data_IF_698705914317
#
_entry.id   IF_698705914317
#
_cell.length_a   1.000
_cell.length_b   1.000
_cell.length_c   1.000
_cell.angle_alpha   90.00
_cell.angle_beta   90.00
_cell.angle_gamma   90.00
#
_symmetry.space_group_name_H-M   'P 1'
#
loop_
_entity.id
_entity.type
_entity.pdbx_description
1 polymer ?
#
# COMPACT_ATOMS: atom_id res chain seq x y z
N UNK A 1 -36.64 -0.53 -5.90
CA UNK A 1 -35.35 -0.19 -5.50
C UNK A 1 -34.74 -0.75 -4.28
N UNK A 2 -34.88 -2.11 -4.13
CA UNK A 2 -34.31 -3.13 -3.20
C UNK A 2 -33.35 -3.93 -3.74
N UNK A 3 -32.96 -4.23 -5.01
CA UNK A 3 -32.27 -5.61 -5.42
C UNK A 3 -30.81 -4.60 -5.42
N UNK A 4 -30.51 -3.99 -5.58
CA UNK A 4 -29.08 -3.38 -5.11
C UNK A 4 -27.95 -3.28 -3.96
N UNK A 5 -28.76 -3.73 -2.94
CA UNK A 5 -28.20 -3.74 -1.67
C UNK A 5 -27.88 -5.23 -0.90
N UNK A 6 -28.62 -6.37 -1.97
CA UNK A 6 -28.35 -7.64 -1.65
C UNK A 6 -27.08 -8.17 -2.06
N UNK A 7 -26.92 -7.95 -3.21
CA UNK A 7 -25.50 -8.04 -4.03
C UNK A 7 -24.19 -7.88 -3.13
N UNK A 8 -24.02 -6.76 -2.82
CA UNK A 8 -23.13 -5.82 -2.01
C UNK A 8 -22.69 -6.95 -0.56
N UNK A 9 -23.47 -7.14 -0.13
CA UNK A 9 -23.39 -8.17 1.49
C UNK A 9 -22.63 -9.76 0.44
N UNK A 10 -23.17 -10.22 -0.33
CA UNK A 10 -22.44 -11.54 -0.74
C UNK A 10 -21.52 -11.60 -1.61
N UNK A 11 -21.08 -10.48 -2.51
CA UNK A 11 -20.12 -10.06 -2.74
C UNK A 11 -18.63 -9.73 -1.39
N UNK A 12 -18.82 -9.50 -0.63
CA UNK A 12 -18.35 -9.28 1.18
C UNK A 12 -17.77 -10.73 1.70
N UNK A 13 -18.31 -11.64 0.97
CA UNK A 13 -18.35 -13.08 1.88
C UNK A 13 -17.06 -13.94 0.96
N UNK A 14 -16.92 -13.40 -0.14
CA UNK A 14 -15.92 -14.15 -0.96
C UNK A 14 -14.36 -13.86 -1.15
N UNK A 15 -14.44 -12.48 -0.45
CA UNK A 15 -13.35 -12.06 -0.44
C UNK A 15 -11.94 -12.52 0.04
N UNK A 16 -10.96 -13.18 -0.79
CA UNK A 16 -10.07 -13.23 -0.27
C UNK A 16 -9.07 -13.00 0.94
N UNK A 17 -8.91 -11.47 0.83
CA UNK A 17 -8.26 -10.70 1.91
C UNK A 17 -9.71 -10.53 3.24
N UNK A 18 -9.21 -11.30 4.63
CA UNK A 18 -9.86 -11.16 5.63
C UNK A 18 -9.00 -10.33 6.57
N UNK A 19 -9.93 -10.11 8.09
CA UNK A 19 -9.10 -9.44 8.67
C UNK A 19 -7.54 -10.04 9.20
N UNK A 20 -7.27 -11.09 9.37
CA UNK A 20 -6.48 -11.71 9.63
C UNK A 20 -4.96 -11.79 8.46
N UNK A 21 -5.47 -11.40 7.35
CA UNK A 21 -4.23 -11.24 6.01
C UNK A 21 -4.23 -9.75 5.77
N UNK A 22 -5.27 -8.54 6.59
CA UNK A 22 -4.95 -7.72 6.40
C UNK A 22 -3.38 -7.00 7.86
N UNK A 23 -3.94 -8.06 8.59
CA UNK A 23 -2.84 -8.55 9.89
C UNK A 23 -1.63 -8.56 9.76
N UNK A 24 -1.66 -9.66 8.93
CA UNK A 24 -0.34 -10.50 8.17
C UNK A 24 0.16 -9.44 7.62
N UNK A 25 -0.55 -8.95 6.37
CA UNK A 25 0.32 -7.64 5.73
C UNK A 25 0.79 -6.83 6.79
N UNK A 26 0.12 -6.12 7.24
CA UNK A 26 0.24 -5.25 8.31
C UNK A 26 1.78 -5.39 9.12
N UNK A 27 1.73 -6.57 9.82
CA UNK A 27 2.77 -6.92 10.72
C UNK A 27 4.55 -7.52 9.48
N UNK A 28 3.73 -7.86 8.37
CA UNK A 28 5.28 -8.70 7.02
C UNK A 28 5.56 -7.16 6.65
N UNK A 29 4.81 -6.40 6.40
CA UNK A 29 5.79 -4.98 5.69
C UNK A 29 6.57 -4.53 6.01
N UNK A 30 6.48 -4.22 7.79
CA UNK A 30 8.14 -3.65 8.79
C UNK A 30 9.32 -4.63 7.88
N UNK A 31 9.11 -5.63 8.04
CA UNK A 31 10.15 -6.30 6.90
C UNK A 31 10.71 -6.14 5.80
N UNK A 32 10.17 -5.04 5.37
CA UNK A 32 10.25 -4.50 3.63
C UNK A 32 11.48 -4.21 3.08
N UNK A 33 12.08 -3.05 4.32
CA UNK A 33 13.57 -2.69 3.69
C UNK A 33 14.61 -3.57 4.61
N UNK A 34 14.13 -4.18 4.90
CA UNK A 34 15.74 -5.05 6.01
C UNK A 34 15.76 -6.01 4.73
N UNK A 35 15.05 -6.73 3.74
CA UNK A 35 15.65 -7.20 2.28
C UNK A 35 16.07 -6.26 1.21
N UNK A 36 16.68 -5.13 1.56
CA UNK A 36 17.27 -4.09 0.36
C UNK A 36 18.30 -4.57 -0.61
N UNK A 37 18.48 -5.55 -1.45
CA UNK A 37 19.09 -5.52 -2.17
C UNK A 37 19.57 -4.61 -3.59
N UNK A 38 21.00 -4.93 -4.06
CA UNK A 38 21.14 -3.44 -4.90
C UNK A 38 20.69 -3.70 -6.48
N UNK A 39 20.21 -5.15 -6.27
CA UNK A 39 19.37 -5.71 -7.89
C UNK A 39 18.36 -5.28 -8.33
N UNK A 40 17.46 -5.77 -6.59
CA UNK A 40 16.10 -6.33 -6.70
C UNK A 40 15.14 -5.12 -5.62
N UNK A 41 16.06 -4.54 -5.01
CA UNK A 41 15.78 -3.45 -3.75
C UNK A 41 14.50 -3.59 -2.34
N UNK A 42 14.00 -3.40 -2.70
CA UNK A 42 12.64 -3.59 -2.12
C UNK A 42 11.92 -5.23 -2.09
N UNK A 43 11.91 -5.81 -3.33
CA UNK A 43 11.34 -6.79 -3.97
C UNK A 43 11.17 -8.21 -2.96
N UNK A 44 11.68 -8.45 -2.18
CA UNK A 44 11.89 -9.97 -1.63
C UNK A 44 10.99 -9.39 -0.16
N UNK A 45 11.01 -8.44 0.27
CA UNK A 45 10.25 -7.79 1.74
C UNK A 45 8.83 -7.34 0.69
N UNK A 46 8.36 -6.83 -0.19
CA UNK A 46 7.39 -7.01 -0.82
C UNK A 46 6.74 -7.99 -1.22
N UNK A 47 7.45 -8.98 -1.75
CA UNK A 47 7.18 -10.18 -1.74
C UNK A 47 6.80 -11.53 -0.85
N UNK A 48 7.44 -10.78 0.17
CA UNK A 48 7.14 -11.70 1.81
C UNK A 48 5.97 -10.69 2.68
N UNK A 49 5.56 -9.71 1.96
CA UNK A 49 4.13 -9.02 2.58
C UNK A 49 3.37 -9.80 2.18
N UNK A 50 2.86 -9.99 0.63
CA UNK A 50 2.00 -10.59 0.31
C UNK A 50 1.39 -12.11 -0.25
N UNK A 51 2.87 -12.89 0.65
CA UNK A 51 3.26 -14.31 0.41
C UNK A 51 1.97 -15.17 0.85
N UNK A 52 1.10 -14.37 2.49
CA UNK A 52 -0.03 -15.35 2.89
C UNK A 52 -1.44 -15.41 1.64
N UNK A 53 -1.62 -13.61 1.35
CA UNK A 53 -2.43 -13.34 0.34
C UNK A 53 -2.37 -14.78 -0.92
N UNK A 54 -1.36 -14.81 -1.48
CA UNK A 54 -1.00 -15.18 -2.70
C UNK A 54 -1.09 -16.96 -2.17
N UNK A 55 -0.75 -17.49 -0.91
CA UNK A 55 -1.00 -18.68 -0.45
C UNK A 55 -2.41 -18.87 -0.43
N UNK A 56 -3.35 -18.08 -0.17
CA UNK A 56 -5.02 -18.37 -0.36
C UNK A 56 -5.49 -18.42 -1.76
N UNK A 57 -4.79 -17.91 -2.20
CA UNK A 57 -5.35 -17.31 -3.78
C UNK A 57 -5.16 -18.76 -5.08
N UNK A 58 -3.73 -19.35 -5.05
CA UNK A 58 -3.00 -20.06 -5.78
C UNK A 58 -3.01 -21.41 -4.44
N UNK A 59 -3.65 -22.27 -3.62
CA UNK A 59 -3.83 -23.36 -2.85
C UNK A 59 -2.60 -24.55 -3.74
N UNK A 60 -2.30 -24.48 -5.25
CA UNK A 60 -1.64 -25.37 -6.33
C UNK A 60 -0.29 -25.17 -5.85
N UNK A 61 1.00 -25.42 -5.37
CA UNK A 61 1.92 -25.13 -5.27
C UNK A 61 2.64 -24.45 -6.57
N UNK A 62 2.98 -25.36 -7.54
CA UNK A 62 3.05 -24.91 -8.81
C UNK A 62 2.78 -23.47 -9.05
N UNK A 63 1.51 -23.00 -9.30
CA UNK A 63 0.73 -21.87 -9.66
C UNK A 63 1.43 -20.87 -8.29
N UNK A 64 1.64 -21.09 -6.94
CA UNK A 64 2.14 -20.33 -6.29
C UNK A 64 3.60 -19.71 -6.42
N UNK A 65 4.45 -20.64 -6.35
CA UNK A 65 5.81 -20.77 -7.04
C UNK A 65 5.91 -19.57 -7.93
N UNK A 66 5.05 -19.47 -8.97
CA UNK A 66 4.87 -18.96 -10.15
C UNK A 66 4.50 -17.72 -9.80
N UNK A 67 3.74 -17.61 -9.01
CA UNK A 67 2.92 -16.26 -8.10
C UNK A 67 3.92 -15.40 -7.67
N UNK A 68 4.83 -16.02 -6.46
CA UNK A 68 5.90 -15.56 -5.87
C UNK A 68 7.47 -15.31 -6.85
N UNK A 69 7.61 -15.83 -7.91
CA UNK A 69 8.32 -15.54 -9.05
C UNK A 69 8.40 -14.44 -9.50
N UNK A 70 6.75 -14.10 -10.19
CA UNK A 70 6.47 -12.58 -10.31
C UNK A 70 6.93 -11.07 -9.61
N UNK A 71 6.64 -11.67 -8.04
CA UNK A 71 6.87 -10.40 -7.62
C UNK A 71 8.53 -10.48 -6.47
N UNK A 72 9.29 -10.99 -7.45
CA UNK A 72 10.79 -10.98 -7.33
C UNK A 72 11.41 -9.88 -7.77
N UNK A 73 10.42 -9.78 -8.56
CA UNK A 73 10.95 -8.52 -9.64
C UNK A 73 11.55 -6.87 -9.02
N UNK A 74 12.28 -6.34 -9.60
CA UNK A 74 12.63 -4.69 -9.14
C UNK A 74 11.53 -3.67 -8.43
N UNK A 75 11.85 -3.47 -7.00
CA UNK A 75 10.32 -2.75 -6.72
C UNK A 75 11.32 -1.98 -5.54
N UNK A 76 10.69 -0.76 -5.68
CA UNK A 76 11.10 -0.04 -4.79
C UNK A 76 10.31 1.06 -4.83
N UNK A 77 9.39 1.42 -3.69
CA UNK A 77 8.59 2.93 -2.94
C UNK A 77 8.65 3.14 -1.86
N UNK A 78 8.42 4.23 -0.93
CA UNK A 78 8.47 4.26 -0.13
C UNK A 78 7.80 3.80 0.70
N UNK A 79 8.50 3.07 2.03
CA UNK A 79 7.46 2.34 2.49
C UNK A 79 6.25 2.64 3.44
N UNK A 80 5.82 3.79 3.65
CA UNK A 80 4.66 4.08 3.83
C UNK A 80 3.72 3.80 3.35
N UNK A 81 3.42 3.94 2.06
CA UNK A 81 2.67 3.58 0.76
C UNK A 81 2.56 2.37 0.27
N UNK A 82 3.37 1.71 0.47
CA UNK A 82 3.74 0.18 -0.11
C UNK A 82 2.54 -0.86 0.58
N UNK A 83 1.88 -0.60 1.20
CA UNK A 83 0.86 -1.63 1.92
C UNK A 83 -0.39 -1.19 0.44
N UNK A 84 -0.01 -0.07 -0.01
CA UNK A 84 -1.13 0.64 -0.98
C UNK A 84 -1.15 -0.72 -2.42
N UNK A 85 -0.07 -0.30 -2.32
CA UNK A 85 0.54 -1.32 -3.67
C UNK A 85 0.34 -2.84 -3.43
N UNK A 86 0.72 -3.15 -2.32
CA UNK A 86 0.64 -4.62 -1.90
C UNK A 86 -0.72 -4.80 -1.62
N UNK A 87 -1.98 -4.32 -1.44
CA UNK A 87 -3.34 -4.35 -1.73
C UNK A 87 -4.49 -4.49 -2.89
N UNK A 88 -3.27 -3.86 -3.83
CA UNK A 88 -3.54 -3.51 -4.96
C UNK A 88 -3.49 -4.83 -5.80
N UNK A 89 -2.07 -5.19 -5.67
CA UNK A 89 -1.40 -6.57 -6.64
C UNK A 89 -2.24 -7.67 -5.92
N UNK A 90 -2.46 -7.82 -4.49
CA UNK A 90 -3.61 -9.08 -4.26
C UNK A 90 -5.00 -8.93 -4.82
N UNK A 91 -5.62 -7.73 -5.03
CA UNK A 91 -6.87 -7.43 -5.82
C UNK A 91 -6.58 -8.41 -7.44
N UNK A 92 -4.90 -8.13 -8.04
CA UNK A 92 -4.81 -8.37 -9.48
C UNK A 92 -4.40 -9.55 -9.23
N UNK A 93 -3.59 -10.19 -8.42
CA UNK A 93 -3.92 -11.63 -8.62
C UNK A 93 -4.82 -12.55 -8.25
N UNK A 94 -5.82 -12.25 -7.72
CA UNK A 94 -7.30 -12.89 -7.70
C UNK A 94 -8.06 -12.64 -8.99
N UNK A 95 -7.70 -11.96 -9.90
CA UNK A 95 -7.92 -11.52 -11.02
C UNK A 95 -7.35 -12.60 -12.05
N UNK A 96 -5.66 -12.90 -12.04
CA UNK A 96 -5.48 -13.16 -12.77
C UNK A 96 -5.38 -15.07 -12.42
N UNK A 97 -5.79 -15.20 -11.29
CA UNK A 97 -6.30 -16.49 -10.61
C UNK A 97 -7.97 -16.98 -11.36
N UNK A 98 -8.55 -16.14 -11.53
CA UNK A 98 -10.05 -16.13 -11.95
C UNK A 98 -10.03 -16.25 -13.11
N UNK A 99 -9.46 -15.25 -13.85
CA UNK A 99 -9.28 -15.04 -15.59
C UNK A 99 -7.93 -15.59 -16.17
N UNK A 100 -8.05 -16.74 -16.78
CA UNK A 100 -7.12 -17.24 -17.13
C UNK A 100 -6.32 -16.70 -18.68
N UNK A 101 -7.04 -15.58 -19.40
CA UNK A 101 -7.03 -14.84 -20.23
C UNK A 101 -6.32 -13.16 -20.03
N UNK A 102 -6.01 -13.24 -18.76
CA UNK A 102 -5.75 -12.27 -18.01
C UNK A 102 -4.17 -12.03 -17.83
N UNK A 103 -3.53 -11.13 -18.49
CA UNK A 103 -2.14 -11.03 -18.42
C UNK A 103 -1.51 -10.20 -17.18
N UNK A 104 -0.82 -11.20 -16.77
CA UNK A 104 0.33 -11.53 -15.58
C UNK A 104 0.97 -10.23 -15.41
N UNK A 105 1.68 -9.87 -16.70
CA UNK A 105 2.76 -8.79 -17.03
C UNK A 105 1.65 -7.75 -16.49
N UNK A 106 1.04 -7.31 -16.57
CA UNK A 106 0.11 -6.39 -15.83
C UNK A 106 0.33 -5.69 -14.44
N UNK A 107 0.60 -7.15 -14.07
CA UNK A 107 0.40 -6.52 -12.40
C UNK A 107 1.59 -5.99 -12.61
N UNK A 108 2.78 -6.48 -12.59
CA UNK A 108 4.23 -6.32 -12.83
C UNK A 108 4.20 -4.79 -13.39
N UNK A 109 3.72 -4.17 -14.37
CA UNK A 109 3.43 -2.72 -15.26
C UNK A 109 2.68 -2.04 -14.02
N UNK A 110 2.02 -2.40 -13.50
CA UNK A 110 0.99 -1.11 -12.42
C UNK A 110 2.18 -1.43 -11.13
N UNK A 111 3.26 -2.25 -10.88
CA UNK A 111 3.78 -1.91 -9.82
C UNK A 111 5.14 -0.74 -10.22
N UNK A 112 5.49 -1.11 -11.40
CA UNK A 112 6.36 -0.21 -11.98
C UNK A 112 5.69 1.55 -12.52
N UNK A 113 4.63 1.41 -12.95
CA UNK A 113 4.28 2.58 -13.66
C UNK A 113 3.43 3.42 -11.85
N UNK A 114 3.22 2.42 -10.53
CA UNK A 114 2.98 3.67 -9.64
C UNK A 114 4.18 3.94 -8.43
N UNK A 115 5.78 3.19 -8.45
CA UNK A 115 6.52 3.14 -7.89
C UNK A 115 6.82 4.52 -7.88
N UNK A 116 7.21 5.32 -9.34
CA UNK A 116 7.76 6.77 -9.70
C UNK A 116 6.30 7.37 -8.73
N UNK A 117 5.35 7.77 -9.25
CA UNK A 117 4.55 8.64 -8.60
C UNK A 117 4.05 8.39 -6.94
N UNK A 118 4.01 7.67 -6.60
CA UNK A 118 3.74 7.22 -4.93
C UNK A 118 5.02 7.64 -4.28
N UNK A 119 6.39 6.94 -4.53
CA UNK A 119 7.13 7.69 -4.32
C UNK A 119 7.83 9.24 -3.98
N UNK A 120 7.29 9.73 -4.81
CA UNK A 120 7.68 10.85 -4.93
C UNK A 120 6.78 11.63 -4.34
N UNK A 121 5.31 11.47 -3.83
CA UNK A 121 4.66 11.87 -3.18
C UNK A 121 5.16 11.20 -1.43
N UNK A 122 5.17 10.13 -1.54
CA UNK A 122 5.91 9.49 -0.21
C UNK A 122 6.77 10.11 0.83
N UNK A 123 7.86 10.31 -0.27
CA UNK A 123 9.11 10.67 0.08
C UNK A 123 9.35 12.38 0.53
N UNK A 124 8.50 13.23 -0.73
CA UNK A 124 8.11 14.30 -0.13
C UNK A 124 7.69 14.79 1.20
N UNK A 125 6.30 13.60 1.74
CA UNK A 125 5.86 14.09 2.61
C UNK A 125 6.11 13.28 3.79
N UNK A 126 6.75 12.03 3.65
CA UNK A 126 7.00 11.31 4.99
C UNK A 126 9.12 11.86 5.34
N UNK A 127 9.87 12.29 4.20
CA UNK A 127 11.48 12.21 4.81
C UNK A 127 11.14 14.30 4.66
N UNK A 128 10.70 14.61 4.07
CA UNK A 128 10.53 16.10 3.86
C UNK A 128 10.15 16.69 4.94
N UNK A 129 8.86 16.88 4.53
CA UNK A 129 7.86 17.60 5.51
C UNK A 129 7.51 17.36 6.98
N UNK A 130 6.73 15.67 7.01
CA UNK A 130 6.28 15.41 8.21
C UNK A 130 7.40 15.07 9.19
N UNK A 131 8.66 14.36 9.11
CA UNK A 131 9.58 14.26 9.74
C UNK A 131 10.57 14.83 10.28
N UNK A 132 10.12 16.21 9.34
CA UNK A 132 10.70 17.39 9.97
C UNK A 132 9.87 18.45 11.01
N UNK A 133 8.32 18.61 10.57
CA UNK A 133 7.82 19.28 11.49
C UNK A 133 7.60 18.51 13.04
N UNK A 134 7.29 16.79 12.78
CA UNK A 134 7.66 16.41 14.32
C UNK A 134 8.75 16.13 14.69
N UNK A 135 10.03 16.35 14.13
CA UNK A 135 11.15 16.61 14.70
C UNK A 135 11.26 18.16 15.73
N UNK A 136 11.05 19.12 14.81
CA UNK A 136 10.43 20.47 15.54
C UNK A 136 9.65 20.12 16.40
N UNK A 137 8.53 20.21 16.80
CA UNK A 137 7.64 19.78 17.70
C UNK A 137 8.69 19.29 18.77
N UNK A 138 9.49 17.71 18.62
CA UNK A 138 10.06 17.00 19.67
C UNK A 138 11.05 17.97 20.45
N UNK A 139 11.67 18.45 19.59
CA UNK A 139 12.97 19.71 19.86
C UNK A 139 12.53 20.25 20.78
N UNK A 140 11.64 21.48 20.03
CA UNK A 140 10.83 22.85 21.00
C UNK A 140 10.43 22.32 22.34
N UNK A 141 10.02 21.02 22.76
CA UNK A 141 9.75 20.33 23.94
C UNK A 141 10.79 19.88 24.42
N UNK A 142 11.90 19.43 23.94
CA UNK A 142 13.21 19.15 24.57
C UNK A 142 13.89 19.92 25.21
N UNK A 143 13.97 21.72 24.48
CA UNK A 143 14.84 22.41 24.84
C UNK A 143 14.40 23.07 26.45
N UNK A 144 13.19 22.94 26.63
CA UNK A 144 12.83 23.03 27.67
C UNK A 144 13.21 22.28 29.30
N UNK A 145 14.01 21.25 28.52
CA UNK A 145 14.57 20.42 29.65
C UNK A 145 13.71 19.20 29.83
N UNK A 146 12.37 19.14 29.07
CA UNK A 146 11.15 18.05 29.38
C UNK A 146 12.09 16.76 28.41
N UNK A 147 12.16 15.63 29.19
CA UNK A 147 12.98 14.48 28.33
C UNK A 147 11.30 13.51 27.37
N UNK A 148 10.08 14.18 27.48
CA UNK A 148 9.32 13.75 26.86
C UNK A 148 9.10 13.97 25.70
N UNK A 149 10.23 15.06 25.06
CA UNK A 149 10.29 15.62 23.55
C UNK A 149 10.48 14.98 22.55
N UNK A 150 11.46 13.69 23.02
CA UNK A 150 11.36 12.24 21.77
C UNK A 150 10.69 11.54 21.82
N UNK A 151 9.85 11.31 23.14
CA UNK A 151 8.54 10.70 23.37
C UNK A 151 8.06 10.59 22.62
N UNK A 152 7.21 12.20 22.68
CA UNK A 152 6.20 12.75 21.73
C UNK A 152 6.29 13.11 19.75
N UNK A 153 7.81 12.90 19.97
CA UNK A 153 8.04 12.64 18.55
C UNK A 153 8.05 11.24 17.92
N UNK A 154 8.54 10.63 18.93
CA UNK A 154 8.01 9.26 18.45
C UNK A 154 6.53 8.59 18.53
N UNK A 155 6.07 9.14 19.23
CA UNK A 155 4.35 8.83 19.06
C UNK A 155 3.94 9.44 18.06
N UNK A 156 4.27 10.90 17.50
CA UNK A 156 3.58 11.64 16.17
C UNK A 156 3.50 10.79 15.17
N UNK A 157 5.25 10.33 14.84
CA UNK A 157 5.22 9.86 14.04
C UNK A 157 5.07 8.54 13.92
N UNK A 158 5.30 7.74 14.36
CA UNK A 158 4.53 6.35 14.93
C UNK A 158 2.95 6.23 14.39
N UNK A 159 2.16 7.13 15.35
CA UNK A 159 0.88 7.04 14.94
C UNK A 159 0.79 7.23 13.74
N UNK A 160 0.81 7.90 13.18
CA UNK A 160 0.73 8.87 11.75
C UNK A 160 0.68 7.21 10.72
N UNK A 161 2.27 6.75 10.78
CA UNK A 161 2.65 5.78 10.41
C UNK A 161 1.76 4.83 9.99
N UNK A 162 1.43 4.11 11.44
CA UNK A 162 0.82 2.96 10.99
C UNK A 162 -0.70 3.30 11.22
N UNK A 163 -1.16 4.48 11.26
CA UNK A 163 -2.41 4.97 10.78
C UNK A 163 -2.70 4.61 8.92
N UNK A 164 -1.91 5.22 8.72
CA UNK A 164 -1.53 5.84 7.12
C UNK A 164 -1.10 4.15 6.42
N UNK A 165 -0.42 3.18 6.92
CA UNK A 165 -0.54 1.88 6.44
C UNK A 165 -1.59 1.23 6.49
N UNK A 166 -2.71 0.72 8.00
CA UNK A 166 -3.66 0.31 7.38
C UNK A 166 -4.69 0.97 6.48
N UNK A 167 -4.70 1.67 6.57
CA UNK A 167 -6.36 2.66 5.30
C UNK A 167 -5.07 2.71 4.40
N UNK A 168 -3.83 2.47 3.87
CA UNK A 168 -3.08 2.84 2.61
C UNK A 168 -3.78 0.92 2.19
N UNK A 169 -3.41 0.09 2.94
CA UNK A 169 -3.83 -1.38 2.71
C UNK A 169 -5.22 -1.52 1.87
N UNK A 170 -6.33 -0.95 2.61
CA UNK A 170 -7.85 -1.38 2.48
C UNK A 170 -7.64 -0.51 1.79
N UNK A 171 -7.65 0.77 1.32
CA UNK A 171 -7.52 2.15 0.22
C UNK A 171 -6.92 1.36 -1.41
N UNK A 172 -5.85 0.16 -1.13
CA UNK A 172 -5.11 -0.46 -1.95
C UNK A 172 -5.84 -1.66 -2.66
N UNK A 173 -6.43 -2.59 -1.82
CA UNK A 173 -7.60 -3.52 -2.16
C UNK A 173 -8.82 -2.87 -2.92
N UNK A 174 -9.23 -2.20 -2.17
CA UNK A 174 -10.56 -1.74 -2.50
C UNK A 174 -10.58 -1.27 -3.76
N UNK A 175 -9.68 -0.58 -4.06
CA UNK A 175 -9.70 0.34 -5.32
C UNK A 175 -9.04 -0.60 -6.45
N UNK A 176 -8.57 -1.68 -5.93
CA UNK A 176 -8.21 -3.05 -6.82
C UNK A 176 -9.54 -3.24 -7.66
N UNK A 177 -10.46 -3.91 -6.22
CA UNK A 177 -11.76 -4.30 -6.48
C UNK A 177 -13.05 -3.61 -7.25
N UNK A 178 -11.96 -2.35 -7.13
CA UNK A 178 -13.45 -1.32 -8.31
C UNK A 178 -12.78 -1.63 -9.04
N UNK A 179 -11.54 -1.25 -9.78
CA UNK A 179 -10.95 -1.82 -10.74
C UNK A 179 -11.43 -3.18 -11.60
N UNK A 180 -11.85 -4.16 -10.96
CA UNK A 180 -12.68 -5.23 -11.24
C UNK A 180 -13.95 -5.00 -11.52
N UNK A 181 -14.62 -3.80 -10.77
CA UNK A 181 -16.28 -3.68 -11.23
C UNK A 181 -16.17 -2.65 -12.18
N UNK A 182 -15.59 -1.57 -12.45
CA UNK A 182 -15.34 -0.57 -13.34
C UNK A 182 -14.45 -0.51 -14.50
N UNK A 183 -14.51 -1.79 -14.95
CA UNK A 183 -13.48 -2.17 -16.36
C UNK A 183 -14.65 -1.12 -17.84
N UNK A 184 -15.86 -0.60 -16.95
CA UNK A 184 -16.54 0.50 -17.84
C UNK A 184 -17.07 1.43 -16.72
N UNK A 185 -16.62 2.69 -17.53
CA UNK A 185 -16.85 4.14 -16.38
C UNK A 185 -16.51 4.12 -15.20
N UNK A 186 -14.81 5.11 -15.25
CA UNK A 186 -14.98 6.29 -14.61
C UNK A 186 -13.47 6.90 -14.14
N UNK A 187 -13.32 8.06 -14.66
CA UNK A 187 -12.33 9.17 -14.30
C UNK A 187 -11.83 9.34 -12.89
N UNK A 188 -11.58 8.30 -11.89
CA UNK A 188 -11.36 8.22 -10.70
C UNK A 188 -10.08 8.47 -10.08
N UNK A 189 -9.01 7.82 -11.35
CA UNK A 189 -7.47 7.66 -11.07
C UNK A 189 -7.49 9.75 -11.46
N UNK A 190 -8.03 10.30 -11.90
CA UNK A 190 -7.82 11.98 -12.24
C UNK A 190 -8.48 12.45 -10.93
N UNK A 191 -9.53 12.10 -10.12
CA UNK A 191 -9.93 12.80 -9.10
C UNK A 191 -9.04 12.49 -7.73
N UNK A 192 -8.82 11.08 -8.04
CA UNK A 192 -7.66 11.21 -6.65
C UNK A 192 -6.51 12.06 -6.84
N UNK A 193 -6.06 11.96 -7.92
CA UNK A 193 -4.57 12.39 -8.09
C UNK A 193 -4.51 13.97 -7.90
N UNK A 194 -5.89 14.79 -8.16
CA UNK A 194 -5.68 16.07 -8.47
C UNK A 194 -6.40 16.47 -6.57
N UNK A 195 -7.17 14.70 -5.83
CA UNK A 195 -7.48 15.66 -4.44
C UNK A 195 -6.12 15.77 -3.34
N UNK A 196 -5.21 14.29 -3.96
CA UNK A 196 -3.58 14.48 -3.78
C UNK A 196 -3.01 15.49 -3.76
N UNK A 197 -2.91 15.72 -5.26
CA UNK A 197 -2.38 17.20 -5.32
C UNK A 197 -2.84 18.20 -4.86
N UNK A 198 -3.93 18.85 -4.71
CA UNK A 198 -4.64 20.27 -4.04
C UNK A 198 -3.74 20.06 -2.38
N UNK A 199 -3.74 18.77 -1.69
CA UNK A 199 -3.75 18.65 -0.09
C UNK A 199 -1.67 18.74 -0.28
N UNK A 200 -1.11 18.16 -1.32
CA UNK A 200 0.23 18.52 -1.37
C UNK A 200 0.93 19.91 -1.57
N UNK A 201 0.10 20.48 -2.40
CA UNK A 201 0.23 22.25 -2.77
C UNK A 201 -0.20 23.13 -1.84
N UNK A 202 -0.93 22.61 -0.67
CA UNK A 202 -1.42 23.36 0.48
C UNK A 202 -0.21 22.90 1.45
N UNK A 203 0.28 22.32 1.56
CA UNK A 203 1.42 21.45 2.64
C UNK A 203 2.44 22.29 2.19
N UNK A 204 2.78 21.80 0.93
CA UNK A 204 4.35 22.76 0.49
C UNK A 204 4.08 24.59 0.76
N UNK A 205 3.08 24.78 0.22
CA UNK A 205 2.68 26.17 0.48
C UNK A 205 3.07 27.05 1.95
N UNK A 206 2.25 26.18 2.45
CA UNK A 206 2.60 26.47 4.42
C UNK A 206 3.96 26.14 4.82
N UNK A 207 4.92 25.50 4.06
CA UNK A 207 6.37 25.34 4.38
C UNK A 207 6.89 26.96 4.40
#
# INVERSE_FOLDING_TARGET
MAIQNTDLKEAKKDAIMTPDMYRSMFLRQFTSQCSQSYDKMMAMGFMYTIQKPLRKIYPNDDDYYAALDRHTEFFNITPHVLPFVAGLTVSMEEQAAADKNFDTSSINAMKVGLMGPLSGIGDSFYWGTFRVVAAGIGIGIASTGNPLGPIVYALIYSVINFATRIVAAHLGYDLGTKFLQQSEESNLMSRMTHAAGVLGMTVIGAM
#
